data_IF_805942705418
#
_entry.id   IF_805942705418
#
_cell.length_a   1.000
_cell.length_b   1.000
_cell.length_c   1.000
_cell.angle_alpha   90.00
_cell.angle_beta   90.00
_cell.angle_gamma   90.00
#
_symmetry.space_group_name_H-M   'P 1'
#
loop_
_entity.id
_entity.type
_entity.pdbx_description
1 polymer ?
#
# COMPACT_ATOMS: atom_id res chain seq x y z
N UNK A 1 14.85 13.25 8.28
CA UNK A 1 13.48 12.68 7.29
C UNK A 1 12.13 12.51 8.40
N UNK A 2 11.53 13.61 7.67
CA UNK A 2 10.10 13.61 8.11
C UNK A 2 9.18 13.18 7.74
N UNK A 3 7.88 12.37 9.05
CA UNK A 3 7.55 11.83 9.30
C UNK A 3 6.64 11.20 7.97
N UNK A 4 5.96 12.48 7.09
CA UNK A 4 5.30 11.89 5.69
C UNK A 4 6.38 11.25 4.69
N UNK A 5 7.78 11.21 4.54
CA UNK A 5 8.83 10.21 3.95
C UNK A 5 8.87 8.90 4.38
N UNK A 6 8.65 8.54 5.70
CA UNK A 6 8.47 7.39 6.26
C UNK A 6 7.64 6.76 5.81
N UNK A 7 6.14 7.26 5.80
CA UNK A 7 4.96 6.40 5.21
C UNK A 7 5.02 6.74 3.95
N UNK A 8 5.67 7.55 2.88
CA UNK A 8 5.67 7.45 1.35
C UNK A 8 6.43 6.38 1.23
N UNK A 9 7.67 6.15 2.10
CA UNK A 9 8.26 4.83 1.31
C UNK A 9 7.90 3.50 2.01
N UNK A 10 6.92 3.38 3.26
CA UNK A 10 6.31 2.28 3.47
C UNK A 10 5.33 2.27 2.67
N UNK A 11 4.60 2.86 2.10
CA UNK A 11 3.87 3.15 0.79
C UNK A 11 4.05 2.16 -0.74
N UNK A 12 5.61 2.66 -0.74
CA UNK A 12 5.69 2.36 -1.86
C UNK A 12 6.57 0.71 -1.85
N UNK A 13 6.92 0.38 -0.82
CA UNK A 13 7.42 -0.44 -0.19
C UNK A 13 5.97 -1.70 -0.84
N UNK A 14 5.10 -1.58 -0.07
CA UNK A 14 3.77 -2.35 0.06
C UNK A 14 2.87 -2.58 -0.92
N UNK A 15 3.16 -1.39 -2.10
CA UNK A 15 2.45 -1.26 -3.45
C UNK A 15 3.24 -2.41 -4.51
N UNK A 16 4.54 -2.64 -3.87
CA UNK A 16 5.40 -3.73 -4.38
C UNK A 16 5.06 -5.56 -4.96
N UNK A 17 4.15 -5.32 -3.46
CA UNK A 17 2.72 -6.58 -3.18
C UNK A 17 2.05 -6.83 -3.99
N UNK A 18 1.21 -5.37 -4.63
CA UNK A 18 -0.05 -5.21 -5.58
C UNK A 18 0.31 -6.31 -6.05
N UNK A 19 -1.51 -7.36 -6.51
CA UNK A 19 -1.64 -8.36 -7.21
C UNK A 19 -2.75 -7.32 -8.07
N UNK A 20 -2.48 -6.43 -9.34
CA UNK A 20 -3.28 -6.13 -9.78
C UNK A 20 -3.18 -6.43 -11.65
N UNK A 21 -3.35 -7.80 -11.82
CA UNK A 21 -3.46 -8.37 -12.92
C UNK A 21 -4.48 -7.82 -14.27
N UNK A 22 -5.54 -7.09 -13.96
CA UNK A 22 -6.36 -6.89 -14.78
C UNK A 22 -6.01 -5.24 -14.92
N UNK A 23 -6.38 -4.58 -13.99
CA UNK A 23 -5.63 -3.11 -14.34
C UNK A 23 -4.20 -2.41 -14.56
N UNK A 24 -3.05 -3.47 -14.33
CA UNK A 24 -1.81 -3.17 -14.04
C UNK A 24 -1.49 -1.95 -13.32
N UNK A 25 -2.55 -1.71 -12.47
CA UNK A 25 -2.19 -0.67 -11.63
C UNK A 25 -1.97 -0.99 -10.34
N UNK A 26 -0.95 -0.53 -9.91
CA UNK A 26 -0.49 -0.94 -8.52
C UNK A 26 -0.72 0.45 -7.44
N UNK A 27 -1.36 -0.20 -6.61
CA UNK A 27 -1.58 0.80 -5.32
C UNK A 27 -0.64 0.42 -4.06
N UNK A 28 -0.24 1.31 -3.12
CA UNK A 28 0.08 1.04 -2.01
C UNK A 28 -0.33 1.94 -1.07
N UNK A 29 -0.11 1.68 -0.02
CA UNK A 29 -0.47 2.86 1.13
C UNK A 29 -0.13 1.96 2.37
N UNK A 30 -0.06 3.35 3.25
CA UNK A 30 0.77 3.13 4.71
C UNK A 30 0.06 3.95 5.83
N UNK A 31 -0.58 3.34 7.14
CA UNK A 31 -1.13 4.04 7.77
C UNK A 31 -0.19 3.87 9.05
N UNK A 32 -0.34 4.89 9.87
CA UNK A 32 -0.06 4.66 11.15
C UNK A 32 -0.50 5.11 12.65
N UNK A 33 -0.81 3.97 12.99
CA UNK A 33 -2.08 4.08 14.39
C UNK A 33 -0.95 4.74 15.63
N UNK A 34 -1.94 5.17 16.33
CA UNK A 34 -1.71 5.89 17.44
C UNK A 34 -0.87 5.22 18.65
N UNK A 35 -0.42 4.00 18.56
CA UNK A 35 0.97 2.99 18.97
C UNK A 35 2.00 3.54 18.39
N UNK A 36 2.36 4.22 17.37
CA UNK A 36 3.29 4.80 16.20
C UNK A 36 3.78 3.71 15.61
N UNK A 37 2.72 2.39 15.44
CA UNK A 37 2.88 1.57 14.52
C UNK A 37 2.84 1.74 12.78
N UNK A 38 3.65 1.26 12.11
CA UNK A 38 3.01 1.56 10.68
C UNK A 38 2.48 0.33 10.21
N UNK A 39 1.49 0.44 9.04
CA UNK A 39 0.80 -0.73 8.41
C UNK A 39 1.20 -0.09 6.98
N UNK A 40 1.29 -1.18 6.55
CA UNK A 40 1.33 -1.00 4.75
C UNK A 40 0.28 -1.99 3.98
N UNK A 41 -0.13 -1.40 3.31
CA UNK A 41 -1.30 -2.21 2.20
C UNK A 41 -1.13 -1.99 0.78
N UNK A 42 -1.86 -2.71 0.02
CA UNK A 42 -2.03 -2.73 -1.53
C UNK A 42 -3.01 -3.68 -2.12
N UNK A 43 -3.04 -2.86 -3.08
CA UNK A 43 -4.54 -3.36 -3.68
C UNK A 43 -4.33 -5.13 -4.05
N UNK A 44 -5.19 -5.85 -3.76
CA UNK A 44 -4.96 -7.11 -4.48
C UNK A 44 -6.77 -7.53 -5.61
N UNK A 45 -6.59 -7.53 -6.49
CA UNK A 45 -7.78 -7.46 -7.57
C UNK A 45 -8.58 -9.15 -7.49
N UNK A 46 -9.26 -9.13 -8.28
CA UNK A 46 -10.22 -10.27 -8.44
C UNK A 46 -10.80 -10.21 -9.80
N UNK A 47 -10.66 -11.52 -10.70
CA UNK A 47 -11.51 -11.66 -11.54
C UNK A 47 -13.09 -11.77 -11.31
N UNK A 48 -13.30 -11.53 -10.28
CA UNK A 48 -15.03 -11.72 -10.31
C UNK A 48 -15.28 -9.87 -10.11
N UNK A 49 -15.18 -9.05 -10.97
CA UNK A 49 -16.38 -8.10 -11.00
C UNK A 49 -17.72 -8.30 -10.25
N UNK A 50 -17.86 -8.22 -8.95
CA UNK A 50 -19.29 -8.10 -8.46
C UNK A 50 -20.77 -7.88 -9.24
#
# INVERSE_FOLDING_TARGET
MGENETLISAAKQARENAHAPFSNFRVGAALRATSGRIFGGCNVENATYG
#
